data_IF_250124334097
#
_entry.id   IF_250124334097
#
_cell.length_a   1.000
_cell.length_b   1.000
_cell.length_c   1.000
_cell.angle_alpha   90.00
_cell.angle_beta   90.00
_cell.angle_gamma   90.00
#
_symmetry.space_group_name_H-M   'P 1'
#
loop_
_entity.id
_entity.type
_entity.pdbx_description
1 polymer ?
#
# COMPACT_ATOMS: atom_id res chain seq x y z
N UNK A 1 -20.89 -0.26 -13.25
CA UNK A 1 -19.61 0.01 -12.62
C UNK A 1 -19.43 -0.58 -11.58
N UNK A 2 -17.68 -0.92 -11.55
CA UNK A 2 -16.99 -1.45 -10.80
C UNK A 2 -16.93 -0.63 -9.49
N UNK A 3 -17.28 -1.00 -8.32
CA UNK A 3 -17.67 0.02 -6.94
C UNK A 3 -16.44 -0.58 -6.45
N UNK A 4 -14.84 -0.02 -6.60
CA UNK A 4 -13.81 -0.54 -5.66
C UNK A 4 -13.66 0.28 -4.35
N UNK A 5 -13.86 -0.97 -3.36
CA UNK A 5 -14.06 -0.03 -2.04
C UNK A 5 -12.84 0.38 -1.81
N UNK A 6 -11.53 0.09 -1.64
CA UNK A 6 -10.19 0.69 -1.50
C UNK A 6 -9.92 2.13 -2.62
N UNK A 7 -11.03 2.61 -3.14
CA UNK A 7 -10.78 3.89 -3.44
C UNK A 7 -11.81 4.52 -2.53
N UNK A 8 -13.02 4.17 -2.13
CA UNK A 8 -13.20 5.00 -0.88
C UNK A 8 -12.76 4.97 0.37
N UNK A 9 -12.14 4.19 0.52
CA UNK A 9 -11.07 4.00 1.71
C UNK A 9 -10.00 4.97 1.49
N UNK A 10 -8.94 5.05 0.88
CA UNK A 10 -8.08 6.10 0.12
C UNK A 10 -8.42 7.59 0.30
N UNK A 11 -9.83 7.98 -0.30
CA UNK A 11 -10.21 9.33 -0.28
C UNK A 11 -10.54 9.21 0.92
N UNK A 12 -11.18 8.86 2.19
CA UNK A 12 -11.42 8.74 3.51
C UNK A 12 -9.95 9.09 4.53
N UNK A 13 -8.87 8.14 3.84
CA UNK A 13 -7.53 8.90 4.03
C UNK A 13 -7.28 10.18 4.23
N UNK A 14 -7.10 10.44 3.02
CA UNK A 14 -7.17 11.91 2.28
C UNK A 14 -7.99 13.04 3.33
N UNK A 15 -9.18 12.59 3.50
CA UNK A 15 -9.93 13.50 4.05
C UNK A 15 -9.50 14.03 5.65
N UNK A 16 -9.29 12.32 6.63
CA UNK A 16 -8.69 12.52 8.01
C UNK A 16 -7.20 12.80 7.63
N UNK A 17 -6.24 13.09 6.90
CA UNK A 17 -4.72 13.75 6.80
C UNK A 17 -5.01 15.47 6.94
N UNK A 18 -6.27 15.29 6.14
CA UNK A 18 -6.51 16.99 6.14
C UNK A 18 -6.97 17.97 7.20
N UNK A 19 -7.80 16.91 8.03
CA UNK A 19 -8.39 16.85 9.17
C UNK A 19 -7.78 17.54 10.49
N UNK A 20 -6.67 16.14 10.05
CA UNK A 20 -5.62 16.54 11.50
C UNK A 20 -4.41 17.03 11.69
N UNK A 21 -3.83 17.09 9.95
CA UNK A 21 -2.49 17.88 9.81
C UNK A 21 -2.80 19.11 8.93
N UNK A 22 -3.90 19.29 7.97
CA UNK A 22 -4.00 20.49 7.40
C UNK A 22 -3.56 20.39 6.14
N UNK A 23 -2.80 19.36 5.78
CA UNK A 23 -1.74 18.50 4.31
C UNK A 23 -3.43 18.17 3.69
N UNK A 24 -3.42 18.62 2.03
CA UNK A 24 -3.99 17.69 1.31
C UNK A 24 -3.06 17.30 -0.07
N UNK A 25 -3.74 16.07 0.26
CA UNK A 25 -2.77 14.85 -0.94
C UNK A 25 -4.26 14.64 -2.27
N UNK A 26 -3.14 13.97 -3.04
CA UNK A 26 -4.09 13.51 -4.07
C UNK A 26 -3.51 12.25 -4.87
N UNK A 27 -3.85 11.36 -5.16
CA UNK A 27 -3.43 10.23 -5.92
C UNK A 27 -2.00 10.83 -6.81
N UNK A 28 -2.02 11.97 -7.50
CA UNK A 28 -1.21 12.75 -8.07
C UNK A 28 -0.12 13.57 -7.64
N UNK A 29 -0.47 13.62 -6.77
CA UNK A 29 0.34 14.23 -5.62
C UNK A 29 0.99 13.70 -4.25
N UNK A 30 1.16 12.25 -4.24
CA UNK A 30 1.77 11.64 -3.45
C UNK A 30 3.19 10.85 -3.86
N UNK A 31 4.13 11.24 -3.06
CA UNK A 31 5.71 10.69 -3.34
C UNK A 31 4.95 9.32 -4.56
N UNK A 32 5.65 9.12 -5.17
CA UNK A 32 5.72 7.78 -5.96
C UNK A 32 6.17 6.49 -5.10
N UNK A 33 7.50 6.87 -4.07
CA UNK A 33 7.87 5.13 -3.60
C UNK A 33 8.34 6.16 -2.24
N UNK A 34 8.06 5.23 -0.86
CA UNK A 34 8.09 5.52 0.60
C UNK A 34 9.11 4.44 1.05
N UNK A 35 10.05 4.38 1.49
CA UNK A 35 11.46 3.72 2.63
C UNK A 35 10.42 2.72 3.20
N UNK A 36 9.97 3.87 4.03
CA UNK A 36 8.94 3.45 5.22
C UNK A 36 7.96 2.53 5.08
N UNK A 37 7.17 2.50 3.80
CA UNK A 37 6.15 1.45 2.81
C UNK A 37 7.09 0.24 3.40
N UNK A 38 8.09 0.36 2.21
CA UNK A 38 8.74 -1.08 1.72
C UNK A 38 8.95 -1.97 3.02
N UNK A 39 9.52 -0.93 4.12
CA UNK A 39 10.36 -1.42 5.46
C UNK A 39 8.67 -2.10 6.00
N UNK A 40 7.92 -1.15 6.33
CA UNK A 40 6.56 -2.27 6.77
C UNK A 40 6.13 -3.56 6.13
N UNK A 41 6.01 -3.77 4.79
CA UNK A 41 5.41 -4.86 3.94
C UNK A 41 6.85 -5.60 4.05
N UNK A 42 8.19 -5.61 4.20
CA UNK A 42 9.15 -6.49 4.43
C UNK A 42 9.11 -7.10 5.69
N UNK A 43 8.55 -6.54 6.89
CA UNK A 43 8.11 -6.97 8.27
C UNK A 43 6.52 -8.13 7.75
N UNK A 44 5.84 -8.30 7.18
CA UNK A 44 4.75 -8.55 6.79
C UNK A 44 3.59 -7.53 7.33
N UNK A 45 3.80 -6.21 7.43
CA UNK A 45 3.21 -5.77 8.24
C UNK A 45 2.04 -5.11 7.31
N UNK A 46 1.15 -5.95 6.67
CA UNK A 46 0.39 -5.73 5.52
C UNK A 46 -1.30 -5.73 5.66
N UNK A 47 -1.54 -6.08 6.70
CA UNK A 47 -3.02 -6.32 6.65
C UNK A 47 -3.92 -5.32 6.20
N UNK A 48 -5.10 -5.34 5.77
CA UNK A 48 -5.63 -3.91 5.22
C UNK A 48 -5.00 -3.36 3.94
N UNK A 49 -3.64 -3.74 3.49
CA UNK A 49 -2.95 -2.98 2.12
C UNK A 49 -3.52 -3.78 1.10
N UNK A 50 -4.15 -3.44 0.12
CA UNK A 50 -5.06 -3.81 -1.11
C UNK A 50 -3.87 -4.85 -2.04
N UNK A 51 -4.61 -6.16 -2.32
CA UNK A 51 -3.90 -6.64 -3.10
C UNK A 51 -2.44 -7.82 -2.47
N UNK A 52 -2.38 -6.64 -1.15
CA UNK A 52 -1.06 -7.80 -0.05
C UNK A 52 -1.00 -8.26 0.55
N UNK A 53 -2.71 -8.56 1.38
CA UNK A 53 -2.85 -9.27 2.50
C UNK A 53 -3.41 -10.62 2.80
N UNK A 54 -3.09 -11.46 1.52
CA UNK A 54 -3.50 -12.93 2.02
C UNK A 54 -2.05 -13.70 2.40
N UNK A 55 -2.64 -14.78 3.29
CA UNK A 55 -1.57 -15.02 3.96
C UNK A 55 -0.58 -15.76 2.63
N UNK A 56 -0.40 -16.00 1.59
CA UNK A 56 0.71 -16.66 1.12
C UNK A 56 1.49 -14.99 0.71
N UNK A 57 1.17 -14.02 0.56
CA UNK A 57 1.73 -12.61 0.12
C UNK A 57 2.67 -12.70 1.92
N UNK A 58 1.48 -12.44 3.18
CA UNK A 58 2.48 -12.21 4.24
C UNK A 58 3.74 -13.09 4.72
N UNK A 59 3.56 -14.44 4.03
CA UNK A 59 4.93 -15.08 3.90
C UNK A 59 5.98 -15.19 3.15
N UNK A 60 5.39 -14.34 2.16
CA UNK A 60 6.13 -14.52 0.91
C UNK A 60 7.24 -12.82 1.02
N UNK A 61 6.32 -11.49 1.44
CA UNK A 61 6.91 -10.20 1.51
C UNK A 61 8.24 -10.25 2.75
N UNK A 62 8.22 -11.11 3.54
CA UNK A 62 9.78 -11.18 4.60
C UNK A 62 10.81 -11.88 3.54
N UNK A 63 10.61 -12.98 2.88
CA UNK A 63 11.24 -13.03 1.87
C UNK A 63 11.87 -12.59 0.52
N UNK A 64 10.84 -11.93 0.19
CA UNK A 64 11.28 -10.98 -1.15
C UNK A 64 11.98 -10.32 -0.75
N UNK A 65 11.64 -9.65 0.26
CA UNK A 65 11.69 -8.06 1.10
C UNK A 65 12.08 -6.78 -0.21
N UNK A 66 10.60 -6.64 -0.67
CA UNK A 66 10.61 -5.32 -1.67
C UNK A 66 11.12 -4.22 -1.72
N UNK A 67 11.88 -3.53 -2.69
CA UNK A 67 12.77 -2.20 -2.32
C UNK A 67 11.99 -0.66 -3.22
N UNK A 68 11.34 -1.50 -4.56
CA UNK A 68 11.04 -0.78 -5.46
C UNK A 68 9.79 -0.87 -5.48
N UNK A 69 8.94 -0.07 -6.66
CA UNK A 69 7.49 -0.90 -6.86
C UNK A 69 7.89 -1.96 -8.10
N UNK A 70 8.29 -1.94 -8.42
CA UNK A 70 8.47 -3.30 -9.54
C UNK A 70 8.43 -4.38 -8.76
N UNK A 71 9.39 -4.73 -7.66
CA UNK A 71 9.62 -5.73 -6.94
C UNK A 71 8.02 -6.14 -6.51
N UNK A 72 6.96 -5.08 -6.12
CA UNK A 72 5.66 -5.38 -5.54
C UNK A 72 4.98 -6.23 -7.07
N UNK A 73 4.66 -5.32 -7.97
CA UNK A 73 4.10 -5.87 -9.38
C UNK A 73 4.86 -7.48 -9.27
N UNK A 74 6.47 -7.73 -9.06
CA UNK A 74 6.71 -9.36 -9.48
C UNK A 74 5.98 -10.06 -8.18
N UNK A 75 6.00 -9.29 -6.52
CA UNK A 75 5.20 -9.96 -5.87
C UNK A 75 4.04 -10.72 -6.15
N UNK A 76 2.88 -9.59 -6.53
CA UNK A 76 1.71 -9.85 -6.77
C UNK A 76 1.08 -10.41 -7.83
N UNK A 77 2.02 -11.04 -9.11
CA UNK A 77 2.17 -11.54 -9.97
C UNK A 77 2.43 -13.43 -10.27
N UNK A 78 3.42 -13.01 -9.10
CA UNK A 78 3.66 -14.79 -8.43
C UNK A 78 2.75 -14.86 -7.78
N UNK A 79 2.16 -14.33 -6.30
CA UNK A 79 1.33 -14.85 -5.66
C UNK A 79 -0.29 -14.86 -6.19
#
# INVERSE_FOLDING_TARGET
VLALGMLTAVRKGFDLIRQTTGQSWTMATLPPEDPAVYDMLCRADAVGVFQVESRAQLNMLPRLKPRTYYDLVIEVAIV
#
